data_IF_107176398446
#
_entry.id   IF_107176398446
#
_cell.length_a   1.000
_cell.length_b   1.000
_cell.length_c   1.000
_cell.angle_alpha   90.00
_cell.angle_beta   90.00
_cell.angle_gamma   90.00
#
_symmetry.space_group_name_H-M   'P 1'
#
loop_
_entity.id
_entity.type
_entity.pdbx_description
1 polymer ?
#
# COMPACT_ATOMS: atom_id res chain seq x y z
N UNK A 1 -14.68 7.23 -7.98
CA UNK A 1 -13.24 6.85 -8.20
C UNK A 1 -12.07 7.07 -8.02
N UNK A 2 -11.13 6.10 -6.74
CA UNK A 2 -9.50 6.85 -6.77
C UNK A 2 -8.69 6.08 -8.03
N UNK A 3 -7.80 6.64 -7.30
CA UNK A 3 -6.12 5.77 -8.77
C UNK A 3 -6.30 4.45 -8.45
N UNK A 4 -6.37 4.22 -7.45
CA UNK A 4 -6.08 2.38 -7.07
C UNK A 4 -7.76 1.56 -7.11
N UNK A 5 -8.44 2.00 -7.25
CA UNK A 5 -9.94 1.46 -6.84
C UNK A 5 -9.60 0.00 -8.27
N UNK A 6 -10.12 -1.22 -7.14
CA UNK A 6 -10.23 -2.42 -7.71
C UNK A 6 -9.00 -2.98 -8.21
N UNK A 7 -7.59 -2.41 -8.32
CA UNK A 7 -6.09 -2.79 -8.05
C UNK A 7 -5.72 -3.72 -6.90
N UNK A 8 -4.84 -4.79 -6.79
CA UNK A 8 -4.17 -5.73 -6.06
C UNK A 8 -2.83 -5.20 -6.12
N UNK A 9 -2.50 -5.04 -4.59
CA UNK A 9 -0.61 -4.57 -4.65
C UNK A 9 -0.30 -5.68 -3.22
N UNK A 10 1.15 -6.32 -3.86
CA UNK A 10 1.66 -7.43 -3.32
C UNK A 10 3.01 -6.23 -2.38
N UNK A 11 3.37 -6.39 -0.92
CA UNK A 11 4.29 -5.11 -0.78
C UNK A 11 4.72 -6.03 0.56
N UNK A 12 6.33 -6.26 -0.18
CA UNK A 12 7.52 -6.82 1.01
C UNK A 12 7.61 -5.84 2.02
N UNK A 13 8.68 -6.77 3.24
CA UNK A 13 8.85 -6.30 3.77
C UNK A 13 8.50 -4.86 4.92
N UNK A 14 6.75 -5.21 4.71
CA UNK A 14 5.79 -4.23 5.38
C UNK A 14 5.51 -4.04 7.09
N UNK A 15 6.14 -4.96 7.27
CA UNK A 15 6.25 -5.18 9.28
C UNK A 15 6.68 -3.59 9.75
N UNK A 16 8.19 -2.84 9.25
CA UNK A 16 9.07 -1.51 9.69
C UNK A 16 9.01 -0.69 8.27
N UNK A 17 9.77 0.81 8.76
CA UNK A 17 10.39 1.45 7.67
C UNK A 17 9.25 1.55 6.79
N UNK A 18 10.00 1.61 5.06
CA UNK A 18 9.57 2.39 4.03
C UNK A 18 8.63 1.26 3.96
N UNK A 19 8.87 0.12 3.79
CA UNK A 19 7.80 -0.86 3.47
C UNK A 19 5.93 -0.91 4.10
N UNK A 20 6.48 -0.54 5.39
CA UNK A 20 5.21 -0.32 5.96
C UNK A 20 4.38 1.25 5.94
N UNK A 21 4.99 2.15 5.83
CA UNK A 21 4.24 3.46 5.13
C UNK A 21 4.23 3.48 3.47
N UNK A 22 4.78 2.81 2.96
CA UNK A 22 3.78 1.94 1.44
C UNK A 22 2.77 1.23 1.61
N UNK A 23 2.65 0.81 2.01
CA UNK A 23 1.63 -0.49 2.74
C UNK A 23 0.47 0.27 3.26
N UNK A 24 0.46 1.16 4.30
CA UNK A 24 -0.40 2.51 4.95
C UNK A 24 -0.97 3.19 3.67
N UNK A 25 0.02 3.93 2.93
CA UNK A 25 -0.30 4.71 1.66
C UNK A 25 -1.38 3.94 0.99
N UNK A 26 -0.97 2.82 0.11
CA UNK A 26 -1.49 2.06 -0.71
C UNK A 26 -3.02 1.81 -0.08
N UNK A 27 -3.32 1.87 1.06
CA UNK A 27 -4.69 1.10 2.38
C UNK A 27 -5.31 2.27 1.99
N UNK A 28 -5.20 3.35 1.81
CA UNK A 28 -5.94 4.79 1.42
C UNK A 28 -5.72 5.49 0.58
N UNK A 29 -5.63 5.07 -0.76
CA UNK A 29 -5.93 5.54 -1.82
C UNK A 29 -6.76 4.65 -2.76
#
# INVERSE_FOLDING_TARGET
MGKLDGKVALVTGAGRGIGRGIALLLARE
#
